data_IF_544380459450
#
_entry.id   IF_544380459450
#
_cell.length_a   1.000
_cell.length_b   1.000
_cell.length_c   1.000
_cell.angle_alpha   90.00
_cell.angle_beta   90.00
_cell.angle_gamma   90.00
#
_symmetry.space_group_name_H-M   'P 1'
#
loop_
_entity.id
_entity.type
_entity.pdbx_description
1 polymer ?
#
# COMPACT_ATOMS: atom_id res chain seq x y z
N UNK A 1 23.23 36.46 0.73
CA UNK A 1 23.58 35.06 0.80
C UNK A 1 23.28 34.73 -0.68
N UNK A 2 24.18 33.52 -1.23
CA UNK A 2 24.68 33.26 -2.15
C UNK A 2 23.48 31.90 -2.30
N UNK A 3 23.32 31.43 -3.48
CA UNK A 3 22.79 30.33 -3.87
C UNK A 3 23.23 28.99 -3.62
N UNK A 4 24.48 29.33 -3.58
CA UNK A 4 25.40 28.20 -3.44
C UNK A 4 25.67 27.94 -1.87
N UNK A 5 25.54 28.49 -1.01
CA UNK A 5 25.53 28.52 0.71
C UNK A 5 24.21 27.53 1.20
N UNK A 6 23.00 27.53 0.36
CA UNK A 6 21.49 27.45 0.37
C UNK A 6 22.12 25.98 -0.05
N UNK A 7 22.26 25.52 -1.01
CA UNK A 7 22.22 23.93 -1.40
C UNK A 7 23.75 23.15 -0.61
N UNK A 8 24.58 23.53 -0.30
CA UNK A 8 25.42 22.65 0.71
C UNK A 8 24.44 22.81 2.10
N UNK A 9 23.89 23.72 2.53
CA UNK A 9 23.28 23.08 4.16
C UNK A 9 22.02 22.45 3.79
N UNK A 10 21.14 22.26 2.66
CA UNK A 10 20.20 21.39 2.12
C UNK A 10 20.97 20.31 2.03
N UNK A 11 21.89 20.09 1.45
CA UNK A 11 23.24 18.79 1.00
C UNK A 11 23.06 17.94 2.31
N UNK A 12 23.15 18.75 3.62
CA UNK A 12 24.05 18.11 4.59
C UNK A 12 22.80 17.92 5.55
N UNK A 13 21.72 18.26 5.37
CA UNK A 13 20.38 17.60 6.14
C UNK A 13 19.86 15.97 5.49
N UNK A 14 19.66 16.27 4.18
CA UNK A 14 18.97 15.13 3.57
C UNK A 14 19.80 13.73 3.63
N UNK A 15 21.34 13.68 4.01
CA UNK A 15 21.83 12.75 4.14
C UNK A 15 21.85 12.30 5.61
N UNK A 16 21.89 12.81 6.48
CA UNK A 16 21.76 12.51 7.80
C UNK A 16 20.49 11.94 8.40
N UNK A 17 18.87 12.04 7.72
CA UNK A 17 17.82 11.82 7.83
C UNK A 17 17.67 9.94 7.51
N UNK A 18 17.93 9.84 6.06
CA UNK A 18 18.23 8.36 5.34
C UNK A 18 18.64 7.59 6.26
N UNK A 19 20.23 8.38 6.87
CA UNK A 19 21.10 7.20 7.13
C UNK A 19 20.63 6.78 8.76
N UNK A 20 20.00 8.04 9.51
CA UNK A 20 19.34 7.66 10.93
C UNK A 20 17.86 6.68 10.94
N UNK A 21 17.13 6.43 9.97
CA UNK A 21 16.18 5.87 9.81
C UNK A 21 16.71 4.62 9.49
N UNK A 22 17.54 4.20 8.47
CA UNK A 22 18.01 2.95 7.93
C UNK A 22 18.68 2.03 8.93
N UNK A 23 19.27 2.58 10.04
CA UNK A 23 19.93 2.53 11.17
C UNK A 23 18.79 2.24 12.12
N UNK A 24 17.53 3.29 12.45
CA UNK A 24 16.95 2.78 13.66
C UNK A 24 16.36 1.58 12.95
N UNK A 25 15.77 0.65 11.59
CA UNK A 25 15.00 -0.48 11.74
C UNK A 25 16.24 -1.63 11.69
N UNK A 26 17.58 -1.62 10.96
CA UNK A 26 18.28 -2.59 11.69
C UNK A 26 18.57 -2.58 12.85
N UNK A 27 18.76 -1.67 13.71
CA UNK A 27 18.56 -1.80 15.09
C UNK A 27 17.20 -2.28 16.04
N UNK A 28 16.23 -2.35 15.10
CA UNK A 28 15.28 -2.97 15.55
C UNK A 28 15.24 -4.48 14.89
N UNK A 29 15.71 -4.70 14.04
CA UNK A 29 15.57 -6.24 13.37
C UNK A 29 16.82 -6.72 14.51
N UNK A 30 17.85 -6.47 15.09
CA UNK A 30 18.79 -6.93 15.48
C UNK A 30 17.85 -7.22 16.64
N UNK A 31 17.14 -6.37 17.51
CA UNK A 31 16.63 -6.61 18.60
C UNK A 31 15.63 -7.30 18.95
N UNK A 32 14.97 -7.74 17.39
CA UNK A 32 13.56 -8.50 17.26
C UNK A 32 14.47 -10.47 17.46
N UNK A 33 15.76 -9.74 16.74
CA UNK A 33 16.12 -11.53 17.09
C UNK A 33 16.64 -12.20 18.26
N UNK A 34 17.15 -11.11 18.74
CA UNK A 34 17.53 -11.34 20.07
C UNK A 34 16.55 -11.68 21.13
N UNK A 35 14.98 -10.99 20.65
CA UNK A 35 13.86 -11.13 21.55
C UNK A 35 13.36 -12.66 21.74
N UNK A 36 13.55 -13.22 20.28
CA UNK A 36 13.15 -14.54 19.55
C UNK A 36 14.21 -15.55 19.94
N UNK A 37 15.29 -15.30 21.00
CA UNK A 37 16.22 -16.07 21.59
C UNK A 37 17.15 -16.82 20.56
N UNK A 38 17.86 -15.66 19.69
CA UNK A 38 18.81 -15.62 19.09
C UNK A 38 18.63 -16.15 17.56
N UNK A 39 19.78 -16.66 16.52
CA UNK A 39 19.57 -17.00 15.16
C UNK A 39 19.58 -18.56 15.31
N UNK A 40 19.86 -19.08 16.19
CA UNK A 40 20.01 -20.31 16.10
C UNK A 40 18.94 -21.08 16.63
N UNK A 41 17.65 -19.80 17.21
CA UNK A 41 16.56 -20.45 17.81
C UNK A 41 15.37 -20.19 16.29
N UNK A 42 15.65 -19.46 15.17
CA UNK A 42 14.63 -19.42 14.41
C UNK A 42 14.62 -20.81 13.44
N UNK A 43 14.20 -21.06 13.11
CA UNK A 43 13.35 -22.29 11.59
C UNK A 43 13.39 -22.25 10.54
N UNK A 44 12.57 -20.78 10.68
CA UNK A 44 11.53 -19.89 9.39
C UNK A 44 11.35 -18.56 9.56
N UNK A 45 11.69 -17.50 8.88
CA UNK A 45 10.66 -16.37 9.28
C UNK A 45 10.27 -16.00 7.70
N UNK A 46 8.81 -15.61 8.12
CA UNK A 46 8.32 -15.03 7.03
C UNK A 46 7.40 -13.71 7.32
N UNK A 47 6.71 -12.79 6.64
CA UNK A 47 5.80 -11.76 7.12
C UNK A 47 4.67 -11.91 5.87
N UNK A 48 3.67 -11.79 6.46
CA UNK A 48 2.53 -11.31 6.00
C UNK A 48 2.17 -9.59 6.34
N UNK A 49 1.09 -8.93 5.03
CA UNK A 49 1.09 -8.14 5.22
C UNK A 49 2.01 -7.08 6.26
N UNK A 50 1.14 -7.36 7.48
CA UNK A 50 1.18 -6.59 9.07
C UNK A 50 1.98 -7.14 10.28
N UNK A 51 2.19 -8.66 9.56
CA UNK A 51 2.90 -9.67 10.62
C UNK A 51 3.90 -10.47 10.26
N UNK A 52 5.29 -10.22 10.93
CA UNK A 52 6.09 -10.82 11.10
C UNK A 52 6.14 -12.28 11.82
N UNK A 53 6.16 -13.58 11.15
CA UNK A 53 6.01 -14.95 11.78
C UNK A 53 6.81 -15.58 11.62
N UNK A 54 7.58 -15.77 12.79
CA UNK A 54 8.67 -16.51 12.89
C UNK A 54 8.31 -17.95 13.57
N UNK A 55 8.95 -18.96 13.14
CA UNK A 55 8.69 -20.46 13.09
C UNK A 55 10.53 -20.44 14.31
N UNK A 56 9.78 -21.60 15.16
CA UNK A 56 11.12 -21.12 16.70
C UNK A 56 11.43 -22.53 16.83
N UNK A 57 12.69 -22.84 17.01
CA UNK A 57 13.05 -24.40 17.58
C UNK A 57 12.75 -24.31 19.04
N UNK A 58 12.40 -23.42 19.75
CA UNK A 58 12.24 -23.37 21.32
C UNK A 58 11.49 -22.06 21.56
N UNK A 59 9.79 -22.15 21.59
CA UNK A 59 9.24 -21.28 22.34
C UNK A 59 9.43 -20.81 23.38
N UNK A 60 10.17 -21.36 24.82
CA UNK A 60 10.14 -20.73 25.88
C UNK A 60 11.49 -19.69 25.64
N UNK A 61 12.16 -19.90 24.95
CA UNK A 61 13.24 -18.44 24.70
C UNK A 61 12.75 -17.63 23.42
N UNK A 62 11.24 -17.51 23.45
CA UNK A 62 10.67 -16.53 22.91
C UNK A 62 10.41 -15.05 24.02
N UNK A 63 10.70 -13.95 24.24
CA UNK A 63 10.57 -12.93 24.89
C UNK A 63 9.29 -12.32 24.27
N UNK A 64 8.15 -12.22 24.17
CA UNK A 64 6.96 -12.03 23.65
C UNK A 64 6.67 -10.60 24.35
N UNK A 65 7.23 -10.36 25.50
CA UNK A 65 6.61 -8.82 26.37
C UNK A 65 8.02 -7.91 25.54
N UNK A 66 9.55 -8.10 25.64
CA UNK A 66 9.89 -7.21 24.79
C UNK A 66 9.89 -7.60 23.50
N UNK A 67 9.37 -8.03 22.45
CA UNK A 67 8.61 -8.06 21.43
C UNK A 67 7.66 -6.63 20.96
N UNK A 68 6.62 -6.87 22.33
CA UNK A 68 5.42 -5.99 21.82
C UNK A 68 6.33 -4.30 22.68
N UNK A 69 7.26 -4.12 23.50
CA UNK A 69 8.31 -3.15 23.45
C UNK A 69 8.81 -2.00 22.49
N UNK A 70 9.34 -3.57 21.57
CA UNK A 70 10.18 -2.97 20.51
C UNK A 70 8.77 -2.26 19.51
N UNK A 71 7.45 -2.27 19.50
CA UNK A 71 6.94 -1.40 18.32
C UNK A 71 5.59 -2.85 18.18
N UNK A 72 5.66 -4.01 18.49
CA UNK A 72 4.66 -4.85 18.10
C UNK A 72 3.45 -4.53 18.86
N UNK A 73 2.15 -4.35 17.90
CA UNK A 73 1.01 -3.94 18.51
C UNK A 73 0.20 -5.20 18.61
N UNK A 74 1.09 -6.03 18.64
CA UNK A 74 0.43 -7.50 19.10
C UNK A 74 1.23 -9.02 18.82
N UNK A 75 1.27 -10.11 20.33
CA UNK A 75 2.02 -11.34 19.80
C UNK A 75 1.62 -12.42 20.14
N UNK A 76 1.39 -13.05 19.00
CA UNK A 76 0.52 -14.25 19.30
C UNK A 76 1.30 -15.46 19.26
N UNK A 77 1.44 -16.66 20.12
CA UNK A 77 2.09 -17.60 20.33
C UNK A 77 0.96 -18.68 19.12
N UNK A 78 1.94 -19.49 18.21
CA UNK A 78 1.32 -20.68 17.52
C UNK A 78 1.93 -22.02 17.56
N UNK A 79 1.51 -23.04 17.10
CA UNK A 79 2.28 -23.81 17.50
C UNK A 79 3.65 -24.20 17.03
N UNK A 80 4.34 -23.56 16.19
CA UNK A 80 4.99 -23.95 15.41
C UNK A 80 6.46 -22.43 16.12
N UNK A 81 5.67 -21.18 16.65
CA UNK A 81 6.32 -20.21 16.86
C UNK A 81 5.78 -19.03 17.17
N UNK A 82 5.76 -17.65 17.07
CA UNK A 82 5.01 -16.37 16.97
C UNK A 82 4.21 -15.86 15.73
N UNK A 83 3.85 -14.93 15.89
CA UNK A 83 3.33 -14.02 15.03
C UNK A 83 3.16 -12.54 15.67
N UNK A 84 4.04 -12.13 14.91
CA UNK A 84 4.41 -10.25 15.16
C UNK A 84 3.93 -8.90 14.39
N UNK A 85 3.00 -8.18 15.09
CA UNK A 85 2.01 -7.30 14.19
C UNK A 85 3.20 -5.83 14.13
N UNK A 86 3.73 -6.27 13.43
CA UNK A 86 4.99 -4.79 13.38
C UNK A 86 4.48 -4.12 12.46
N UNK A 87 2.85 -3.99 11.82
CA UNK A 87 2.68 -3.24 10.58
C UNK A 87 3.59 -3.64 9.11
N UNK A 88 3.31 -2.52 8.24
CA UNK A 88 4.45 -2.21 7.07
C UNK A 88 5.18 -2.72 7.02
N UNK A 89 6.06 -2.27 8.26
CA UNK A 89 7.80 -2.86 8.82
C UNK A 89 8.01 -4.64 8.26
N UNK A 90 7.16 -5.18 8.29
CA UNK A 90 7.25 -6.45 8.71
C UNK A 90 7.96 -7.33 8.27
N UNK A 91 7.76 -6.84 6.45
CA UNK A 91 8.21 -7.45 5.19
C UNK A 91 9.74 -7.30 5.37
N UNK A 92 10.12 -5.08 5.44
CA UNK A 92 11.28 -5.07 5.61
C UNK A 92 12.06 -5.76 6.71
N UNK A 93 11.57 -6.00 8.28
CA UNK A 93 12.09 -6.65 9.05
C UNK A 93 12.53 -8.26 8.96
N UNK A 94 11.76 -8.73 8.31
CA UNK A 94 11.84 -10.03 7.63
C UNK A 94 12.76 -10.55 6.81
N UNK A 95 13.52 -9.23 6.15
CA UNK A 95 14.51 -9.33 4.83
C UNK A 95 15.90 -8.89 6.03
N UNK A 96 15.75 -7.72 6.75
CA UNK A 96 16.85 -7.42 7.53
C UNK A 96 17.39 -8.74 8.28
N UNK A 97 16.46 -9.42 8.82
CA UNK A 97 16.63 -10.73 10.23
C UNK A 97 17.56 -11.69 9.02
N UNK A 98 16.55 -11.35 7.59
CA UNK A 98 17.15 -13.22 6.97
C UNK A 98 18.79 -12.56 7.39
N UNK A 99 19.49 -11.66 6.94
CA UNK A 99 20.10 -11.05 6.31
C UNK A 99 20.86 -11.36 7.19
N UNK A 100 21.00 -10.42 8.69
CA UNK A 100 21.73 -10.87 9.89
C UNK A 100 21.67 -12.36 10.10
N UNK A 101 20.55 -13.27 10.02
CA UNK A 101 21.01 -14.44 10.12
C UNK A 101 22.09 -15.06 9.06
N UNK A 102 22.29 -14.57 8.03
CA UNK A 102 22.62 -15.60 6.82
C UNK A 102 23.84 -14.10 7.16
N UNK A 103 24.94 -13.59 7.97
CA UNK A 103 25.74 -12.59 7.89
C UNK A 103 26.10 -11.53 6.79
N UNK A 104 24.59 -11.38 5.91
CA UNK A 104 25.17 -10.37 4.95
C UNK A 104 24.96 -8.76 4.96
N UNK A 105 24.66 -8.63 6.24
CA UNK A 105 24.08 -6.79 6.92
C UNK A 105 24.98 -5.99 6.08
N UNK A 106 26.46 -6.12 5.64
CA UNK A 106 27.64 -4.70 5.57
C UNK A 106 26.86 -5.00 3.41
N UNK A 107 26.71 -5.53 3.13
CA UNK A 107 26.68 -5.46 1.23
C UNK A 107 25.41 -4.79 0.46
N UNK A 108 24.77 -4.14 1.12
CA UNK A 108 23.77 -2.93 0.25
C UNK A 108 24.00 -1.60 0.63
N UNK A 109 25.01 -1.42 1.43
CA UNK A 109 25.18 0.20 1.51
C UNK A 109 26.24 0.89 0.38
N UNK A 110 26.41 0.22 -0.77
CA UNK A 110 27.56 0.68 -1.12
C UNK A 110 27.18 0.95 -2.90
N UNK A 111 26.32 0.27 -3.88
CA UNK A 111 25.72 0.47 -4.75
C UNK A 111 25.19 1.38 -5.45
N UNK A 112 25.06 2.36 -6.37
CA UNK A 112 24.55 3.86 -6.53
C UNK A 112 23.44 2.94 -8.07
N UNK A 113 22.34 3.27 -7.99
CA UNK A 113 22.26 3.18 -9.57
C UNK A 113 21.67 4.67 -10.04
N UNK A 114 22.08 4.96 -11.09
CA UNK A 114 22.02 6.02 -11.85
C UNK A 114 20.63 6.13 -12.43
N UNK A 115 20.15 6.92 -12.46
CA UNK A 115 19.28 8.20 -13.45
C UNK A 115 19.03 7.58 -15.31
N UNK A 116 18.17 7.89 -15.69
CA UNK A 116 17.21 8.91 -16.49
C UNK A 116 15.72 8.85 -16.67
N UNK A 117 15.02 9.54 -16.41
CA UNK A 117 14.39 11.20 -17.28
C UNK A 117 14.14 12.10 -16.57
N UNK A 118 14.21 13.31 -16.66
CA UNK A 118 14.19 14.86 -15.96
C UNK A 118 12.88 14.76 -16.19
N UNK A 119 11.98 15.05 -15.48
CA UNK A 119 10.85 15.79 -14.94
C UNK A 119 10.96 16.59 -13.45
N UNK A 120 11.04 17.87 -13.13
CA UNK A 120 10.95 18.75 -12.17
C UNK A 120 9.54 18.92 -12.08
N UNK A 121 9.08 17.96 -10.38
CA UNK A 121 8.03 18.61 -9.79
C UNK A 121 7.81 17.91 -8.61
N UNK A 122 8.59 18.23 -7.06
CA UNK A 122 8.21 17.69 -6.17
C UNK A 122 6.90 17.22 -5.66
N UNK A 123 7.41 15.92 -5.78
CA UNK A 123 5.96 14.94 -5.94
C UNK A 123 5.45 14.86 -4.82
N UNK A 124 4.29 15.60 -4.27
CA UNK A 124 3.83 15.51 -3.14
C UNK A 124 3.46 13.94 -2.44
N UNK A 125 3.80 13.27 -1.72
CA UNK A 125 3.73 11.86 -1.00
C UNK A 125 2.08 11.72 -0.67
N UNK A 126 1.59 12.93 -0.68
CA UNK A 126 0.11 12.64 -0.30
C UNK A 126 -0.58 12.96 -1.35
N UNK A 127 -0.34 13.39 -2.81
CA UNK A 127 -1.22 13.53 -3.89
C UNK A 127 -2.11 12.07 -4.29
N UNK A 128 -3.73 12.34 -4.57
CA UNK A 128 -4.50 11.75 -4.88
C UNK A 128 -5.24 12.20 -6.28
N UNK A 129 -5.78 11.49 -6.80
CA UNK A 129 -6.37 11.95 -8.46
C UNK A 129 -7.25 10.96 -8.74
N UNK A 130 -7.72 11.27 -9.13
CA UNK A 130 -9.15 10.62 -9.84
C UNK A 130 -8.75 9.13 -10.25
N UNK A 131 -9.05 7.92 -10.18
CA UNK A 131 -8.61 7.09 -11.21
C UNK A 131 -9.33 6.61 -12.17
N UNK A 132 -10.34 7.27 -12.72
CA UNK A 132 -11.43 7.45 -13.83
C UNK A 132 -12.36 8.41 -13.79
N UNK A 133 -12.96 8.95 -15.17
CA UNK A 133 -12.96 9.45 -15.91
C UNK A 133 -14.87 9.34 -15.67
N UNK A 134 -15.83 10.15 -14.83
CA UNK A 134 -17.25 10.13 -14.86
C UNK A 134 -17.71 11.28 -13.05
N UNK A 135 -18.54 10.54 -13.25
CA UNK A 135 -19.64 11.89 -12.23
C UNK A 135 -19.68 11.09 -10.68
N UNK A 136 -18.59 12.03 -9.85
CA UNK A 136 -18.47 11.52 -8.46
C UNK A 136 -20.15 11.43 -7.79
N UNK A 137 -19.66 10.31 -6.94
CA UNK A 137 -21.10 10.12 -6.02
C UNK A 137 -20.61 9.64 -4.82
N UNK A 138 -21.66 10.20 -3.70
CA UNK A 138 -21.39 9.54 -2.49
C UNK A 138 -21.34 7.85 -2.49
N UNK A 139 -21.25 7.10 -1.39
CA UNK A 139 -20.87 5.86 -1.35
C UNK A 139 -22.44 5.34 -0.95
N UNK A 140 -23.23 6.04 -0.21
CA UNK A 140 -24.92 5.68 -0.22
C UNK A 140 -25.36 5.51 -1.21
N UNK A 141 -24.98 6.28 -2.36
CA UNK A 141 -26.08 6.26 -3.63
C UNK A 141 -25.27 4.96 -4.58
N UNK A 142 -24.55 4.26 -4.24
CA UNK A 142 -23.72 2.77 -4.71
C UNK A 142 -24.97 2.07 -4.03
N UNK A 143 -25.69 1.12 -5.46
CA UNK A 143 -26.65 -0.01 -5.17
C UNK A 143 -25.66 -1.26 -4.69
N UNK A 144 -25.09 -1.10 -3.43
CA UNK A 144 -25.25 -2.23 -2.64
C UNK A 144 -24.68 -2.01 -1.47
N UNK A 145 -24.90 -2.89 -0.32
CA UNK A 145 -25.05 -2.59 0.93
C UNK A 145 -23.73 -2.56 1.74
N UNK A 146 -22.80 -2.85 0.92
CA UNK A 146 -21.50 -3.54 1.85
C UNK A 146 -20.88 -2.54 1.33
N UNK A 147 -20.74 -1.59 0.42
CA UNK A 147 -20.25 -0.33 0.15
C UNK A 147 -21.45 0.76 0.70
N UNK A 148 -22.52 1.19 1.07
CA UNK A 148 -23.09 2.21 1.00
C UNK A 148 -23.04 1.95 2.44
N UNK A 149 -23.22 1.31 2.73
CA UNK A 149 -23.18 0.88 4.24
C UNK A 149 -22.00 1.33 4.79
N UNK A 150 -20.64 1.78 4.06
CA UNK A 150 -19.58 2.03 4.86
C UNK A 150 -18.51 0.75 5.36
N UNK A 151 -19.01 -0.13 5.30
CA UNK A 151 -18.47 -1.62 5.80
C UNK A 151 -17.04 -2.13 5.56
N UNK A 152 -16.70 -2.24 4.54
CA UNK A 152 -15.23 -1.90 4.05
C UNK A 152 -14.44 -1.12 4.39
N UNK A 153 -14.75 0.32 4.60
CA UNK A 153 -13.95 1.29 4.59
C UNK A 153 -14.25 2.72 4.25
N UNK A 154 -14.55 3.90 4.01
CA UNK A 154 -14.69 5.39 3.95
C UNK A 154 -14.15 5.49 2.42
N UNK A 155 -14.69 6.40 1.70
CA UNK A 155 -14.46 6.71 0.15
C UNK A 155 -15.26 7.22 -0.28
N UNK A 156 -15.46 7.13 -2.03
CA UNK A 156 -16.54 8.03 -2.89
C UNK A 156 -16.61 6.38 -3.52
N UNK A 157 -17.46 7.22 -4.96
CA UNK A 157 -17.49 5.89 -5.83
C UNK A 157 -17.93 7.34 -6.93
N UNK A 158 -17.12 6.31 -8.23
CA UNK A 158 -17.70 7.10 -9.61
C UNK A 158 -18.78 6.32 -10.28
N UNK A 159 -19.13 6.97 -11.39
CA UNK A 159 -20.12 6.49 -12.27
C UNK A 159 -19.61 6.92 -13.66
N UNK A 160 -18.27 5.88 -14.51
CA UNK A 160 -16.94 5.93 -15.17
C UNK A 160 -18.20 6.33 -16.56
N UNK A 161 -17.89 7.21 -17.63
CA UNK A 161 -17.73 7.66 -19.06
C UNK A 161 -17.05 6.95 -19.97
N UNK A 162 -15.89 6.67 -19.12
CA UNK A 162 -14.66 5.69 -19.98
C UNK A 162 -14.11 4.50 -18.99
N UNK A 163 -13.92 3.40 -20.08
CA UNK A 163 -13.74 2.37 -19.35
C UNK A 163 -11.67 2.10 -18.68
N UNK A 164 -11.26 3.29 -19.42
CA UNK A 164 -9.70 3.73 -18.54
C UNK A 164 -9.53 3.58 -17.33
N UNK A 165 -8.81 2.85 -16.41
CA UNK A 165 -8.92 2.99 -15.07
C UNK A 165 -7.20 3.48 -14.93
N UNK A 166 -6.78 4.33 -14.13
CA UNK A 166 -5.47 4.92 -14.14
C UNK A 166 -5.05 5.07 -12.61
N UNK A 167 -3.71 4.92 -12.11
CA UNK A 167 -3.55 4.72 -10.43
C UNK A 167 -3.99 5.82 -10.22
N UNK A 168 -4.66 6.37 -8.96
CA UNK A 168 -4.68 7.90 -8.36
C UNK A 168 -3.88 8.06 -7.77
N UNK A 169 -3.11 7.31 -6.98
CA UNK A 169 -1.87 7.60 -6.28
C UNK A 169 -0.36 6.55 -7.08
N UNK A 170 0.73 7.39 -6.12
CA UNK A 170 2.04 6.29 -6.53
C UNK A 170 2.10 5.40 -5.28
N UNK A 171 2.78 4.15 -5.86
CA UNK A 171 2.58 3.35 -4.75
C UNK A 171 2.47 1.93 -5.47
N UNK A 172 2.30 0.56 -4.65
CA UNK A 172 2.34 -0.37 -5.31
C UNK A 172 0.75 -1.55 -5.47
N UNK A 173 0.69 -2.26 -6.56
CA UNK A 173 -0.45 -3.27 -6.49
C UNK A 173 -0.10 -4.11 -5.45
N UNK A 174 -1.33 -4.29 -4.31
CA UNK A 174 -0.89 -5.85 -3.87
C UNK A 174 -1.83 -6.56 -4.02
N UNK A 175 -3.22 -6.37 -4.57
CA UNK A 175 -3.66 -7.77 -5.01
C UNK A 175 -4.71 -7.14 -6.48
N UNK A 176 -4.87 -7.86 -7.30
CA UNK A 176 -6.12 -8.09 -8.37
C UNK A 176 -6.63 -9.19 -8.16
N UNK A 177 -7.81 -9.20 -8.01
CA UNK A 177 -8.48 -10.19 -7.66
C UNK A 177 -8.42 -10.91 -9.22
N UNK A 178 -8.63 -12.53 -8.84
CA UNK A 178 -8.88 -13.28 -10.18
C UNK A 178 -9.92 -12.93 -11.35
N UNK A 179 -11.10 -12.35 -11.08
CA UNK A 179 -11.69 -12.33 -12.28
C UNK A 179 -11.49 -10.23 -12.15
N UNK A 180 -10.31 -9.98 -12.08
CA UNK A 180 -10.12 -8.39 -12.77
C UNK A 180 -10.86 -7.36 -12.04
N UNK A 181 -12.09 -7.34 -11.81
CA UNK A 181 -12.86 -6.42 -11.45
C UNK A 181 -12.26 -5.46 -10.43
N UNK A 182 -11.60 -6.01 -9.51
CA UNK A 182 -11.44 -5.30 -8.25
C UNK A 182 -9.43 -5.02 -8.30
N UNK A 183 -8.83 -4.24 -7.51
CA UNK A 183 -7.38 -3.94 -7.36
C UNK A 183 -7.20 -3.09 -6.18
N UNK A 184 -6.38 -3.63 -5.66
CA UNK A 184 -5.80 -2.40 -4.21
C UNK A 184 -4.41 -2.05 -4.49
N UNK A 185 -4.61 -1.07 -3.87
CA UNK A 185 -3.18 0.14 -4.55
C UNK A 185 -3.20 -0.09 -2.80
N UNK A 186 -1.28 -0.07 -2.33
CA UNK A 186 -1.05 0.76 -1.30
C UNK A 186 -0.08 2.32 -1.93
N UNK A 187 -0.96 2.95 -1.31
CA UNK A 187 -0.11 4.22 -1.57
C UNK A 187 1.10 4.45 -0.60
N UNK A 188 2.82 5.32 -1.59
CA UNK A 188 3.57 5.94 -0.58
C UNK A 188 3.16 6.81 0.53
N UNK A 189 2.15 6.99 0.35
CA UNK A 189 1.67 7.94 1.88
C UNK A 189 0.89 6.70 3.06
N UNK A 190 1.13 5.22 2.62
CA UNK A 190 0.74 4.53 3.40
C UNK A 190 -1.27 4.57 3.34
N UNK A 191 -1.93 4.71 2.62
CA UNK A 191 -3.19 4.22 2.38
C UNK A 191 -3.58 3.39 1.62
N UNK A 192 -4.70 2.29 1.64
CA UNK A 192 -4.75 1.42 0.94
C UNK A 192 -6.08 1.64 0.28
N UNK A 193 -5.88 1.55 -0.76
CA UNK A 193 -7.10 1.85 -1.39
C UNK A 193 -8.13 1.06 -2.75
N UNK A 194 -8.98 0.85 -2.35
CA UNK A 194 -9.63 -0.57 -3.02
C UNK A 194 -10.52 0.04 -3.93
N UNK A 195 -9.95 -0.15 -5.18
CA UNK A 195 -10.89 0.26 -6.49
C UNK A 195 -11.50 -1.06 -6.69
N UNK A 196 -13.18 -0.76 -6.34
CA UNK A 196 -13.65 -1.83 -7.38
C UNK A 196 -14.90 -1.56 -8.19
N UNK A 197 -14.70 -2.34 -9.41
CA UNK A 197 -15.21 -1.62 -11.11
C UNK A 197 -16.27 -2.26 -11.45
N UNK A 198 -17.52 -1.29 -11.03
CA UNK A 198 -19.07 -1.59 -10.91
C UNK A 198 -19.54 -2.73 -9.80
N UNK A 199 -20.49 -3.09 -9.91
CA UNK A 199 -21.30 -4.15 -8.59
C UNK A 199 -21.81 -5.11 -9.43
N UNK A 200 -21.77 -6.41 -8.58
CA UNK A 200 -21.56 -7.67 -8.93
C UNK A 200 -20.54 -7.96 -10.35
N UNK A 201 -19.84 -7.36 -10.38
CA UNK A 201 -18.82 -7.69 -12.05
C UNK A 201 -17.74 -9.01 -11.68
N UNK A 202 -17.69 -9.33 -10.56
CA UNK A 202 -17.35 -11.03 -10.19
C UNK A 202 -17.93 -12.19 -10.92
N UNK A 203 -18.99 -11.44 -11.05
CA UNK A 203 -19.78 -12.64 -12.00
C UNK A 203 -19.43 -13.15 -13.59
N UNK A 204 -18.82 -11.60 -13.85
CA UNK A 204 -18.48 -11.85 -15.26
C UNK A 204 -17.45 -12.50 -15.82
N UNK A 205 -16.23 -12.94 -14.33
CA UNK A 205 -15.69 -13.83 -14.61
C UNK A 205 -13.80 -13.27 -15.43
N UNK A 206 -13.68 -11.95 -15.34
CA UNK A 206 -13.24 -11.14 -16.26
C UNK A 206 -13.13 -10.88 -17.77
N UNK A 207 -14.58 -11.16 -17.83
CA UNK A 207 -14.72 -10.62 -19.18
C UNK A 207 -15.55 -9.17 -19.77
N UNK A 208 -14.71 -8.25 -20.35
CA UNK A 208 -15.05 -7.15 -20.25
C UNK A 208 -13.62 -6.04 -19.66
N UNK A 209 -12.68 -7.20 -18.91
CA UNK A 209 -11.79 -6.52 -18.24
C UNK A 209 -10.19 -6.38 -19.05
N UNK A 210 -9.26 -5.55 -19.62
CA UNK A 210 -8.13 -5.92 -19.47
C UNK A 210 -7.04 -5.52 -18.63
N UNK A 211 -6.47 -6.42 -17.96
CA UNK A 211 -5.35 -6.08 -16.85
C UNK A 211 -3.96 -5.76 -17.47
N UNK A 212 -3.52 -4.44 -17.35
CA UNK A 212 -2.38 -3.86 -17.86
C UNK A 212 -1.00 -3.44 -16.63
N UNK A 213 -1.03 -4.23 -15.64
CA UNK A 213 -0.14 -4.27 -14.56
C UNK A 213 -0.67 -5.28 -13.69
N UNK A 214 0.51 -6.04 -13.21
CA UNK A 214 0.38 -7.16 -12.10
C UNK A 214 0.74 -6.58 -10.92
N UNK A 215 0.49 -7.50 -10.12
CA UNK A 215 0.61 -7.72 -8.69
C UNK A 215 2.11 -7.77 -8.34
N UNK A 216 2.24 -6.81 -7.22
CA UNK A 216 3.52 -6.44 -6.88
C UNK A 216 4.24 -5.60 -7.54
N UNK A 217 3.61 -5.07 -8.59
CA UNK A 217 4.30 -4.05 -9.15
C UNK A 217 4.28 -2.48 -8.73
N UNK A 218 4.93 -1.49 -8.84
CA UNK A 218 5.16 -0.41 -8.77
C UNK A 218 4.23 0.55 -9.45
N UNK A 219 3.56 1.80 -9.57
CA UNK A 219 2.35 2.66 -9.84
C UNK A 219 3.16 3.74 -9.81
N UNK A 220 2.68 4.54 -10.38
CA UNK A 220 2.77 6.33 -10.78
C UNK A 220 1.63 6.61 -10.68
N UNK A 221 0.96 8.05 -10.16
CA UNK A 221 -0.32 8.49 -10.32
C UNK A 221 -0.27 9.06 -11.91
N UNK A 222 -1.69 8.31 -12.31
CA UNK A 222 -2.07 8.63 -13.29
C UNK A 222 -1.41 7.15 -14.68
N UNK A 223 -0.60 6.47 -14.21
CA UNK A 223 -0.39 4.98 -15.37
C UNK A 223 -1.48 4.61 -15.21
N UNK A 224 -2.01 3.39 -16.93
CA UNK A 224 -3.13 3.15 -17.10
C UNK A 224 -2.81 1.78 -15.87
N UNK A 225 -4.07 1.16 -15.57
CA UNK A 225 -4.41 -0.49 -14.55
C UNK A 225 -5.09 -1.26 -15.22
N UNK A 226 -6.03 -0.42 -15.54
CA UNK A 226 -6.63 -1.34 -16.29
C UNK A 226 -7.85 -0.75 -17.30
N UNK A 227 -8.29 -1.59 -18.44
CA UNK A 227 -8.98 -1.15 -19.67
C UNK A 227 -10.62 -1.85 -19.14
N UNK A 228 -11.76 -1.48 -19.03
CA UNK A 228 -13.03 -2.17 -19.22
C UNK A 228 -13.79 -1.58 -20.07
N UNK A 229 -13.98 -2.86 -21.26
CA UNK A 229 -15.24 -2.54 -21.91
C UNK A 229 -16.91 -2.47 -21.12
N UNK A 230 -17.06 -0.81 -21.17
CA UNK A 230 -18.41 -0.77 -20.36
C UNK A 230 -19.47 -0.81 -20.91
N UNK A 231 -19.69 -1.01 -22.17
CA UNK A 231 -20.84 -1.62 -22.90
C UNK A 231 -20.57 -3.44 -22.29
N UNK A 232 -20.40 -4.27 -22.88
CA UNK A 232 -20.09 -5.31 -21.86
C UNK A 232 -20.37 -5.86 -20.49
N UNK A 233 -19.90 -4.64 -19.65
CA UNK A 233 -19.95 -4.43 -18.25
C UNK A 233 -21.61 -4.33 -17.97
N UNK A 234 -22.06 -3.00 -18.90
CA UNK A 234 -23.31 -2.86 -18.89
C UNK A 234 -24.38 -3.70 -18.99
N UNK A 235 -24.16 -4.31 -20.03
CA UNK A 235 -25.34 -5.70 -19.99
C UNK A 235 -25.28 -6.78 -19.63
N UNK A 236 -24.39 -7.10 -18.34
CA UNK A 236 -24.26 -8.27 -17.48
C UNK A 236 -24.35 -8.14 -15.88
N UNK A 237 -23.87 -6.48 -15.77
CA UNK A 237 -23.71 -6.29 -14.67
C UNK A 237 -24.50 -4.84 -13.77
N UNK A 238 -24.99 -5.29 -12.44
CA UNK A 238 -26.19 -4.79 -12.21
C UNK A 238 -25.68 -3.24 -11.88
N UNK A 239 -24.67 -2.97 -11.99
CA UNK A 239 -24.44 -1.38 -11.98
C UNK A 239 -22.59 -1.21 -12.82
N UNK A 240 -22.65 -0.13 -13.14
CA UNK A 240 -20.91 0.16 -13.55
C UNK A 240 -20.35 1.07 -12.12
N UNK A 241 -20.96 1.79 -11.12
CA UNK A 241 -20.71 2.32 -10.46
C UNK A 241 -19.50 2.03 -9.77
N UNK A 242 -18.44 2.33 -9.81
CA UNK A 242 -17.24 1.60 -9.26
C UNK A 242 -16.82 2.44 -8.11
N UNK A 243 -17.03 2.19 -6.68
CA UNK A 243 -16.50 2.44 -5.37
C UNK A 243 -14.66 2.58 -5.38
N UNK A 244 -14.08 3.30 -4.84
CA UNK A 244 -13.06 3.86 -4.35
C UNK A 244 -13.04 4.00 -2.78
N UNK A 245 -12.34 2.84 -2.32
CA UNK A 245 -12.51 2.74 -1.33
C UNK A 245 -11.06 2.73 -0.39
N UNK A 246 -11.01 3.51 1.01
CA UNK A 246 -9.97 3.49 1.86
C UNK A 246 -10.23 2.61 3.50
N UNK A 247 -9.36 1.45 3.09
CA UNK A 247 -9.63 0.19 4.25
C UNK A 247 -9.24 0.76 5.64
N UNK A 248 -7.78 1.80 5.37
CA UNK A 248 -7.03 2.10 6.40
C UNK A 248 -6.87 3.33 6.91
N UNK A 249 -8.20 4.01 6.66
CA UNK A 249 -7.94 5.77 7.01
C UNK A 249 -8.01 5.49 9.41
N UNK A 250 -7.54 6.45 9.67
CA UNK A 250 -7.50 6.67 11.21
C UNK A 250 -8.62 7.01 11.21
N UNK A 251 -9.00 6.97 12.66
CA UNK A 251 -10.50 8.07 13.08
C UNK A 251 -10.81 9.44 12.81
N UNK A 252 -9.42 9.85 12.43
CA UNK A 252 -9.39 11.44 12.40
C UNK A 252 -9.15 12.37 10.77
N UNK A 253 -9.34 10.82 10.29
CA UNK A 253 -9.19 11.59 8.84
C UNK A 253 -10.43 11.13 8.04
N UNK A 254 -10.45 11.92 7.24
CA UNK A 254 -11.85 12.25 6.12
C UNK A 254 -11.61 12.39 4.84
N UNK A 255 -12.44 11.51 3.61
CA UNK A 255 -12.72 11.76 2.26
C UNK A 255 -13.47 13.11 1.90
N UNK A 256 -12.68 13.97 1.27
CA UNK A 256 -13.69 15.41 0.92
C UNK A 256 -13.42 15.37 -0.74
N UNK A 257 -14.85 15.56 -0.90
CA UNK A 257 -14.72 16.03 -2.87
C UNK A 257 -16.46 16.23 -2.81
N UNK A 258 -16.51 17.31 -3.99
CA UNK A 258 -17.93 17.78 -4.56
C UNK A 258 -19.02 16.31 -4.91
N UNK A 259 -20.24 16.05 -4.37
CA UNK A 259 -20.78 14.78 -5.16
C UNK A 259 -21.84 15.36 -6.07
N UNK A 260 -21.52 14.88 -7.24
CA UNK A 260 -22.14 15.12 -8.40
C UNK A 260 -21.12 15.95 -9.82
N UNK A 261 -19.78 16.35 -8.78
CA UNK A 261 -18.92 16.63 -9.69
C UNK A 261 -18.36 15.94 -10.87
N UNK A 262 -18.55 16.25 -12.26
CA UNK A 262 -17.81 15.44 -13.03
C UNK A 262 -16.30 15.53 -12.96
N UNK A 263 -15.05 14.44 -13.13
CA UNK A 263 -14.13 14.63 -13.31
C UNK A 263 -13.03 13.66 -14.53
N UNK A 264 -11.90 14.11 -14.22
CA UNK A 264 -11.22 13.17 -15.25
C UNK A 264 -10.50 12.31 -14.63
N UNK A 265 -9.83 11.27 -15.10
CA UNK A 265 -9.07 10.50 -14.97
C UNK A 265 -7.79 11.26 -14.70
N UNK A 266 -6.64 11.06 -14.24
CA UNK A 266 -5.87 11.90 -13.44
C UNK A 266 -6.03 13.60 -12.54
N UNK A 267 -7.33 13.68 -12.60
CA UNK A 267 -7.76 15.35 -11.98
C UNK A 267 -7.71 15.13 -10.37
N UNK A 268 -6.85 15.98 -10.05
CA UNK A 268 -7.13 16.34 -8.10
C UNK A 268 -8.17 17.07 -8.32
N UNK A 269 -9.49 16.28 -7.52
CA UNK A 269 -10.52 16.47 -7.27
C UNK A 269 -11.42 16.06 -5.79
N UNK A 270 -10.36 14.88 -5.20
CA UNK A 270 -11.03 14.59 -4.01
C UNK A 270 -9.87 14.50 -3.16
N UNK A 271 -9.72 14.45 -1.78
CA UNK A 271 -8.57 14.44 -0.75
C UNK A 271 -8.99 14.58 0.59
N UNK A 272 -7.65 13.47 1.11
CA UNK A 272 -8.14 12.81 2.47
C UNK A 272 -6.98 13.93 3.42
N UNK A 273 -8.47 14.78 4.15
CA UNK A 273 -7.92 15.58 5.04
C UNK A 273 -7.98 14.85 7.11
#
# INVERSE_FOLDING_TARGET
MTKEKFQELNKKHSNHENKNNSKKLLDLAVNILDAVGGKENIKKIDACITRLRVDVNNINKVDSKRIMILGAQGVFKVQSGIQAVFGIESDQLKDLIKDLIGGNAIKRIKTPHKNQSNITKSIDKNLFVSPLSGKLLDLKDVPDEIFSQKIIGDGFAIEPVSGELVSPVNGKIMTVFPTKHAISIMADSGHEILIHFGIDTVKLKGEGFELLVKSGETVQVGQPILRANLEIIKSKASSIITPIIFTNLSKEETVTFEAGAEVKAGQEEVFII
#
